data_IF_428417210736
#
_entry.id   IF_428417210736
#
_cell.length_a   1.000
_cell.length_b   1.000
_cell.length_c   1.000
_cell.angle_alpha   90.00
_cell.angle_beta   90.00
_cell.angle_gamma   90.00
#
_symmetry.space_group_name_H-M   'P 1'
#
loop_
_entity.id
_entity.type
_entity.pdbx_description
1 polymer ?
#
# COMPACT_ATOMS: atom_id res chain seq x y z
N UNK A 1 6.01 12.82 28.50
CA UNK A 1 6.00 11.20 29.06
C UNK A 1 4.91 11.20 27.99
N UNK A 2 3.55 11.24 28.25
CA UNK A 2 2.94 10.58 27.78
C UNK A 2 2.54 10.66 25.87
N UNK A 3 2.66 12.00 25.38
CA UNK A 3 3.05 11.94 23.65
C UNK A 3 4.37 10.91 23.36
N UNK A 4 5.55 11.22 24.01
CA UNK A 4 6.59 10.13 23.90
C UNK A 4 5.67 8.63 24.14
N UNK A 5 5.10 8.44 24.28
CA UNK A 5 4.64 6.68 24.79
C UNK A 5 3.53 6.60 23.71
N UNK A 6 2.88 8.37 23.01
CA UNK A 6 2.18 7.32 22.06
C UNK A 6 2.93 7.90 20.53
N UNK A 7 4.20 8.90 20.24
CA UNK A 7 4.36 8.69 19.53
C UNK A 7 5.48 8.60 19.33
N UNK A 8 6.12 6.73 19.61
CA UNK A 8 6.86 6.09 19.69
C UNK A 8 7.18 5.27 18.60
N UNK A 9 7.32 5.59 17.44
CA UNK A 9 7.79 4.57 16.19
C UNK A 9 6.10 4.28 15.89
N UNK A 10 4.81 4.49 16.03
CA UNK A 10 3.73 4.34 16.24
C UNK A 10 3.26 3.14 14.86
N UNK A 11 3.91 3.92 13.43
CA UNK A 11 3.62 3.03 12.51
C UNK A 11 4.17 1.86 12.39
N UNK A 12 5.41 1.92 12.60
CA UNK A 12 6.46 1.16 12.62
C UNK A 12 5.66 -0.77 13.65
N UNK A 13 5.42 0.18 14.96
CA UNK A 13 5.11 -0.88 15.90
C UNK A 13 3.77 -1.16 14.91
N UNK A 14 3.03 -0.53 15.16
CA UNK A 14 1.57 -0.96 13.85
C UNK A 14 1.51 -2.29 12.81
N UNK A 15 2.35 -1.99 11.83
CA UNK A 15 2.54 -2.94 11.03
C UNK A 15 3.79 -3.42 11.36
N UNK A 16 5.33 -3.74 11.83
CA UNK A 16 6.10 -4.69 12.31
C UNK A 16 5.10 -5.79 13.01
N UNK A 17 4.06 -5.82 13.47
CA UNK A 17 3.02 -6.22 14.37
C UNK A 17 2.99 -7.01 15.88
N UNK A 18 2.89 -8.08 16.22
CA UNK A 18 2.62 -7.88 17.79
C UNK A 18 3.79 -8.21 18.72
N UNK A 19 5.28 -8.13 18.21
CA UNK A 19 6.24 -8.46 18.45
C UNK A 19 7.12 -7.47 19.01
N UNK A 20 6.78 -6.35 17.51
CA UNK A 20 7.01 -4.51 18.07
C UNK A 20 6.06 -3.92 18.93
N UNK A 21 5.02 -3.75 19.16
CA UNK A 21 3.86 -3.51 19.76
C UNK A 21 4.09 -3.85 21.12
N UNK A 22 4.95 -4.44 21.67
CA UNK A 22 5.56 -5.11 22.60
C UNK A 22 6.44 -4.94 23.33
N UNK A 23 7.77 -4.54 22.55
CA UNK A 23 8.93 -3.95 22.68
C UNK A 23 8.76 -3.17 23.31
N UNK A 24 9.82 -2.14 24.50
CA UNK A 24 9.81 -1.49 25.19
C UNK A 24 9.64 0.44 24.57
N UNK A 25 9.76 1.28 25.04
CA UNK A 25 9.73 2.12 24.26
C UNK A 25 11.24 3.30 23.92
N UNK A 26 11.35 3.30 22.83
CA UNK A 26 12.47 3.33 22.16
C UNK A 26 13.69 2.46 21.85
N UNK A 27 13.10 1.28 21.64
CA UNK A 27 13.68 -0.15 21.62
C UNK A 27 13.73 -0.92 20.91
N UNK A 28 12.88 -0.06 19.81
CA UNK A 28 12.74 -1.08 18.31
C UNK A 28 14.03 -1.04 17.62
N UNK A 29 14.36 -1.63 16.46
CA UNK A 29 15.48 -1.98 15.93
C UNK A 29 15.14 -1.91 14.32
N UNK A 30 16.02 -2.26 13.85
CA UNK A 30 16.04 -2.72 11.80
C UNK A 30 15.64 -3.82 11.73
N UNK A 31 15.69 -4.63 13.03
CA UNK A 31 14.24 -5.93 12.40
C UNK A 31 13.34 -5.61 12.44
N UNK A 32 12.62 -4.53 13.36
CA UNK A 32 11.33 -4.14 13.54
C UNK A 32 10.78 -3.54 12.07
N UNK A 33 11.53 -2.60 12.00
CA UNK A 33 11.90 -1.73 10.40
C UNK A 33 11.11 -2.23 9.01
N UNK A 34 12.46 -3.07 9.24
CA UNK A 34 11.99 -4.15 7.92
C UNK A 34 11.04 -5.06 8.09
N UNK A 35 10.52 -5.30 9.11
CA UNK A 35 9.27 -6.51 9.35
C UNK A 35 7.99 -4.95 8.66
N UNK A 36 7.79 -4.05 9.21
CA UNK A 36 6.82 -3.15 8.92
C UNK A 36 7.22 -2.67 7.28
N UNK A 37 8.18 -2.29 6.75
CA UNK A 37 8.52 -2.41 5.66
C UNK A 37 7.97 -3.38 4.44
N UNK A 38 8.71 -4.67 5.00
CA UNK A 38 7.71 -6.06 4.21
C UNK A 38 6.27 -5.77 4.38
N UNK A 39 5.66 -5.58 5.63
CA UNK A 39 4.11 -5.81 5.06
C UNK A 39 3.01 -4.26 4.38
N UNK A 40 4.12 -2.96 4.41
CA UNK A 40 3.80 -2.03 3.70
C UNK A 40 4.21 -2.03 1.90
N UNK A 41 5.14 -3.07 1.72
CA UNK A 41 5.39 -3.48 0.48
C UNK A 41 3.98 -4.45 -0.32
N UNK A 42 3.88 -5.50 0.55
CA UNK A 42 2.68 -6.62 1.01
C UNK A 42 1.27 -5.78 0.19
N UNK A 43 1.15 -4.20 0.85
CA UNK A 43 -0.50 -3.90 0.45
C UNK A 43 -0.52 -3.63 -1.41
N UNK A 44 -1.78 -3.40 -2.20
CA UNK A 44 -1.92 -3.31 -3.13
C UNK A 44 -2.02 -1.72 -3.49
N UNK A 45 -1.95 -0.55 -2.39
CA UNK A 45 -2.01 0.65 -2.59
C UNK A 45 -1.63 1.53 -1.04
N UNK A 46 -0.71 2.38 -1.50
CA UNK A 46 -0.64 3.07 -0.01
C UNK A 46 -0.63 4.27 -0.45
N UNK A 47 -1.59 4.59 0.31
CA UNK A 47 -2.08 6.47 0.18
C UNK A 47 -1.64 7.21 1.59
N UNK A 48 -0.63 8.31 0.95
CA UNK A 48 -0.07 9.30 1.30
C UNK A 48 -1.10 10.79 1.50
N UNK A 49 -1.31 10.80 2.86
CA UNK A 49 -2.78 12.18 2.79
C UNK A 49 -2.31 13.62 2.14
N UNK A 50 -0.90 13.65 2.43
CA UNK A 50 -0.41 14.92 1.56
C UNK A 50 -0.12 15.07 0.03
N UNK A 51 -0.16 13.64 -0.37
CA UNK A 51 0.33 13.72 -2.04
C UNK A 51 -1.30 13.95 -2.67
N UNK A 52 -0.44 14.41 -3.59
CA UNK A 52 -2.02 15.34 -4.78
C UNK A 52 -2.04 13.78 -5.74
N UNK A 53 -1.22 13.07 -5.53
CA UNK A 53 -1.78 11.49 -6.38
C UNK A 53 -2.87 10.55 -5.98
N UNK A 54 -3.48 10.67 -4.55
CA UNK A 54 -4.10 10.46 -3.74
C UNK A 54 -5.61 10.17 -4.27
N UNK A 55 -6.02 11.11 -4.41
CA UNK A 55 -7.53 11.09 -5.04
C UNK A 55 -7.46 10.39 -6.90
N UNK A 56 -6.15 10.55 -7.23
CA UNK A 56 -6.37 9.68 -8.81
C UNK A 56 -6.08 7.88 -8.08
N UNK A 57 -5.63 7.52 -7.08
CA UNK A 57 -4.77 6.49 -6.71
C UNK A 57 -6.88 6.16 -6.41
N UNK A 58 -7.73 6.92 -5.32
CA UNK A 58 -8.50 6.58 -4.96
C UNK A 58 -9.92 6.44 -5.58
N UNK A 59 -9.32 6.95 -7.22
CA UNK A 59 -10.54 7.15 -8.15
C UNK A 59 -10.41 6.02 -9.16
N UNK A 60 -9.29 5.62 -9.18
CA UNK A 60 -8.70 5.07 -10.67
C UNK A 60 -7.99 3.73 -10.20
N UNK A 61 -7.42 3.65 -8.79
CA UNK A 61 -7.19 2.21 -8.44
C UNK A 61 -7.82 1.60 -7.40
N UNK A 62 -8.83 2.20 -6.65
CA UNK A 62 -9.68 1.87 -5.80
C UNK A 62 -11.27 2.08 -6.07
N UNK A 63 -11.71 2.75 -7.57
CA UNK A 63 -12.73 2.50 -7.40
C UNK A 63 -13.87 3.82 -6.76
N UNK A 64 -13.62 4.89 -5.59
CA UNK A 64 -14.50 5.33 -5.04
C UNK A 64 -14.04 6.34 -5.70
N UNK A 65 -15.83 6.65 -6.50
CA UNK A 65 -16.25 7.95 -7.05
C UNK A 65 -15.98 9.17 -6.38
N UNK A 66 -15.55 10.30 -7.01
CA UNK A 66 -15.02 11.36 -6.80
C UNK A 66 -13.60 11.83 -6.11
N UNK A 67 -13.31 10.85 -5.94
CA UNK A 67 -11.97 10.83 -4.88
C UNK A 67 -12.06 11.89 -3.65
N UNK A 68 -13.48 11.80 -3.32
CA UNK A 68 -13.68 12.58 -2.08
C UNK A 68 -13.67 11.45 -0.50
N UNK A 69 -12.61 11.69 0.07
CA UNK A 69 -12.95 10.77 1.54
C UNK A 69 -14.31 11.71 2.27
N UNK A 70 -15.26 11.03 2.09
CA UNK A 70 -16.39 11.44 3.05
C UNK A 70 -15.91 12.40 4.37
N UNK A 71 -14.99 12.15 5.02
CA UNK A 71 -14.34 12.39 6.06
C UNK A 71 -12.96 13.57 5.95
N UNK A 72 -13.25 14.16 4.28
CA UNK A 72 -11.85 15.19 4.56
C UNK A 72 -11.83 16.35 5.74
N UNK A 73 -11.68 16.18 6.73
CA UNK A 73 -11.47 17.25 7.56
C UNK A 73 -10.24 18.03 7.19
N UNK A 74 -10.92 19.37 6.32
CA UNK A 74 -10.15 20.24 6.06
C UNK A 74 -9.51 20.63 7.85
N UNK A 75 -8.78 20.33 8.01
CA UNK A 75 -7.97 20.36 9.85
C UNK A 75 -8.01 22.31 8.84
N UNK A 76 -8.53 23.23 9.55
CA UNK A 76 -7.69 24.60 10.32
C UNK A 76 -6.88 24.24 10.71
N UNK A 77 -5.38 24.88 9.47
CA UNK A 77 -4.01 25.19 10.09
C UNK A 77 -4.23 25.54 11.62
N UNK A 78 -4.15 25.18 12.50
CA UNK A 78 -4.30 25.53 13.86
C UNK A 78 -2.63 24.09 13.86
N UNK A 79 -1.47 24.45 12.73
CA UNK A 79 0.05 24.41 12.85
C UNK A 79 0.23 24.95 14.44
N UNK A 80 0.06 23.48 15.23
CA UNK A 80 1.28 23.90 16.55
C UNK A 80 2.56 24.18 16.35
N UNK A 81 3.32 25.31 16.51
CA UNK A 81 4.52 26.01 15.92
C UNK A 81 4.89 24.94 16.94
N UNK A 82 5.91 24.22 16.26
CA UNK A 82 7.13 23.15 17.28
C UNK A 82 8.25 24.21 17.06
N UNK A 83 9.22 24.54 18.12
CA UNK A 83 10.44 24.56 18.05
C UNK A 83 11.02 24.11 17.66
N UNK A 84 12.11 24.30 16.66
CA UNK A 84 12.91 23.22 16.14
C UNK A 84 13.75 22.35 16.48
N UNK A 85 14.12 22.18 17.92
CA UNK A 85 14.38 21.22 19.63
C UNK A 85 13.42 20.42 19.34
N UNK A 86 12.59 20.46 19.58
CA UNK A 86 11.01 19.67 19.01
C UNK A 86 11.25 18.82 18.48
N UNK A 87 10.93 19.31 16.83
CA UNK A 87 10.93 18.52 15.69
C UNK A 87 12.02 17.93 15.65
N UNK A 88 13.61 18.22 15.96
CA UNK A 88 14.74 17.36 16.07
C UNK A 88 14.37 16.01 17.24
N UNK A 89 14.01 16.31 18.01
CA UNK A 89 13.81 15.61 19.08
C UNK A 89 12.40 14.34 18.71
N UNK A 90 11.39 14.90 18.64
CA UNK A 90 10.43 14.06 17.86
C UNK A 90 10.95 12.85 16.39
N UNK A 91 11.78 13.71 15.11
CA UNK A 91 12.50 12.90 14.26
C UNK A 91 13.43 12.14 15.23
N UNK A 92 14.10 12.52 16.08
CA UNK A 92 15.05 11.18 16.56
C UNK A 92 14.11 9.88 16.90
N UNK A 93 12.88 10.68 17.89
CA UNK A 93 12.33 9.55 18.64
C UNK A 93 11.42 8.43 17.58
N UNK A 94 10.84 9.29 16.00
CA UNK A 94 10.17 8.39 15.49
C UNK A 94 11.41 8.31 14.22
N UNK A 95 12.25 7.92 14.39
CA UNK A 95 13.49 7.86 13.28
C UNK A 95 12.90 6.62 11.99
N UNK A 96 11.91 5.32 12.50
CA UNK A 96 12.05 4.21 11.76
C UNK A 96 10.45 4.86 10.90
N UNK A 97 9.35 5.42 11.87
CA UNK A 97 8.46 5.97 11.03
C UNK A 97 8.45 7.17 9.92
N UNK A 98 9.35 7.64 10.24
CA UNK A 98 10.48 8.38 9.11
C UNK A 98 10.96 7.90 7.69
N UNK A 99 11.55 6.83 7.86
CA UNK A 99 12.04 5.73 7.18
C UNK A 99 10.99 4.84 6.78
N UNK A 100 10.25 4.58 7.54
CA UNK A 100 9.05 3.95 6.47
C UNK A 100 7.87 4.83 5.75
N UNK A 101 7.90 6.10 6.01
CA UNK A 101 7.31 7.45 5.63
C UNK A 101 7.80 7.03 4.33
N UNK A 102 8.71 7.44 4.07
CA UNK A 102 9.71 7.71 2.73
C UNK A 102 9.82 6.42 1.91
N UNK A 103 9.08 5.08 3.02
CA UNK A 103 8.79 4.05 1.73
C UNK A 103 7.48 4.43 1.26
N UNK A 104 6.99 4.70 1.90
CA UNK A 104 5.38 4.71 1.79
C UNK A 104 5.11 5.55 0.75
N UNK A 105 5.57 6.86 0.99
CA UNK A 105 6.09 7.69 -0.82
C UNK A 105 6.54 7.31 -1.47
N UNK A 106 7.62 6.12 -1.65
CA UNK A 106 8.11 5.46 -2.94
C UNK A 106 7.26 4.55 -3.49
N UNK A 107 6.09 4.06 -2.51
CA UNK A 107 5.24 3.04 -3.22
C UNK A 107 4.08 3.45 -3.91
N UNK A 108 3.95 4.68 -3.01
CA UNK A 108 2.55 5.63 -3.94
C UNK A 108 3.29 6.39 -4.90
N UNK A 109 4.54 6.65 -5.07
CA UNK A 109 4.97 6.95 -6.54
C UNK A 109 4.72 5.90 -7.68
N UNK A 110 5.08 4.65 -7.19
CA UNK A 110 4.86 3.72 -8.39
C UNK A 110 3.46 3.34 -8.44
N UNK A 111 2.80 3.46 -7.65
CA UNK A 111 1.12 3.08 -7.94
C UNK A 111 0.63 4.33 -8.40
N UNK A 112 1.09 4.95 -9.07
CA UNK A 112 0.90 6.53 -9.62
C UNK A 112 1.49 6.59 -10.84
N UNK A 113 3.01 5.67 -11.57
CA UNK A 113 3.29 5.49 -12.64
C UNK A 113 2.74 4.50 -13.48
N UNK A 114 2.18 3.16 -12.14
CA UNK A 114 1.28 2.25 -13.11
C UNK A 114 -0.17 2.51 -13.77
N UNK A 115 -0.78 3.56 -12.38
CA UNK A 115 -1.79 4.42 -12.84
C UNK A 115 -1.60 5.17 -14.50
N UNK A 116 -0.35 5.75 -14.69
CA UNK A 116 -0.09 6.37 -15.98
C UNK A 116 0.10 5.30 -17.26
N UNK A 117 0.66 4.63 -16.82
CA UNK A 117 0.88 3.25 -17.81
C UNK A 117 -0.21 2.59 -18.26
N UNK A 118 -1.61 2.70 -16.96
CA UNK A 118 -2.32 2.03 -17.58
C UNK A 118 -3.16 2.89 -18.45
N UNK A 119 -2.97 4.07 -18.38
CA UNK A 119 -3.71 5.22 -19.18
C UNK A 119 -3.56 5.21 -20.16
N UNK A 120 -2.09 5.15 -20.97
CA UNK A 120 -1.73 4.79 -21.60
C UNK A 120 -1.92 3.63 -22.52
N UNK A 121 -1.48 2.47 -22.06
CA UNK A 121 -1.57 1.61 -22.97
C UNK A 121 -2.24 0.70 -23.20
N UNK A 122 -3.75 1.04 -22.00
CA UNK A 122 -5.15 0.13 -22.09
C UNK A 122 -6.20 1.85 -21.32
N UNK A 123 -6.30 2.56 -22.70
CA UNK A 123 -7.26 4.08 -22.33
C UNK A 123 -8.62 3.61 -21.62
N UNK A 124 -9.06 2.01 -22.29
CA UNK A 124 -10.59 1.53 -22.46
C UNK A 124 -11.16 1.04 -20.63
N UNK A 125 -9.69 0.76 -20.34
CA UNK A 125 -9.70 -0.11 -18.85
C UNK A 125 -9.42 0.74 -17.86
N UNK A 126 -8.56 1.67 -17.96
CA UNK A 126 -8.56 2.87 -17.17
C UNK A 126 -9.60 4.22 -17.21
N UNK A 127 -10.61 4.10 -18.34
CA UNK A 127 -11.79 4.87 -18.21
C UNK A 127 -12.97 3.86 -17.63
N UNK A 128 -13.19 2.49 -17.54
CA UNK A 128 -14.17 1.76 -16.70
C UNK A 128 -14.09 1.98 -15.40
N UNK A 129 -13.00 2.56 -14.92
CA UNK A 129 -12.92 2.29 -13.36
C UNK A 129 -13.70 3.35 -12.64
N UNK A 130 -14.20 4.08 -13.29
CA UNK A 130 -15.64 5.37 -12.76
C UNK A 130 -16.71 4.42 -12.38
N UNK A 131 -17.11 4.78 -11.10
CA UNK A 131 -18.04 4.57 -10.96
C UNK A 131 -18.73 3.12 -10.55
N UNK A 132 -19.18 2.91 -9.00
CA UNK A 132 -19.46 1.87 -8.08
C UNK A 132 -20.33 0.65 -9.26
N UNK A 133 -20.43 0.82 -10.81
CA UNK A 133 -20.69 -0.49 -11.71
C UNK A 133 -19.93 -1.74 -11.33
N UNK A 134 -20.65 -2.69 -12.02
CA UNK A 134 -20.13 -4.10 -11.68
C UNK A 134 -19.15 -4.12 -12.88
N UNK A 135 -18.40 -3.08 -12.83
CA UNK A 135 -17.04 -3.28 -13.77
C UNK A 135 -15.64 -4.57 -13.11
N UNK A 136 -15.24 -5.04 -14.17
CA UNK A 136 -14.01 -5.64 -14.13
C UNK A 136 -12.90 -5.18 -13.07
N UNK A 137 -12.90 -5.29 -11.60
CA UNK A 137 -11.76 -4.57 -11.08
C UNK A 137 -10.44 -4.91 -11.42
N UNK A 138 -9.48 -4.04 -11.70
CA UNK A 138 -8.54 -4.48 -12.64
C UNK A 138 -7.17 -4.06 -11.65
N UNK A 139 -6.35 -5.06 -11.00
CA UNK A 139 -5.36 -5.03 -10.02
C UNK A 139 -3.90 -5.26 -11.20
N UNK A 140 -3.49 -3.86 -11.35
CA UNK A 140 -2.37 -4.01 -12.44
C UNK A 140 -2.99 -4.11 -13.99
N UNK A 141 -2.30 -4.85 -14.66
CA UNK A 141 -2.69 -4.71 -16.58
C UNK A 141 -3.86 -5.67 -16.55
N UNK A 142 -4.70 -6.41 -15.43
CA UNK A 142 -5.61 -7.47 -15.59
C UNK A 142 -6.95 -6.63 -15.09
N UNK A 143 -8.02 -6.89 -15.79
CA UNK A 143 -9.44 -6.47 -15.66
C UNK A 143 -10.38 -7.79 -15.48
N UNK A 144 -10.68 -8.21 -14.17
CA UNK A 144 -11.21 -9.41 -13.83
C UNK A 144 -12.69 -9.27 -14.68
N UNK A 145 -12.96 -9.50 -16.12
CA UNK A 145 -14.59 -9.59 -16.17
C UNK A 145 -15.13 -10.85 -16.11
N UNK A 146 -16.34 -10.93 -15.21
CA UNK A 146 -16.67 -11.96 -15.00
C UNK A 146 -17.56 -12.34 -16.51
N UNK A 147 -17.35 -13.00 -17.14
CA UNK A 147 -18.57 -14.02 -18.22
C UNK A 147 -19.22 -13.39 -19.28
N UNK A 148 -18.69 -13.54 -20.11
CA UNK A 148 -19.33 -14.57 -21.43
C UNK A 148 -18.47 -15.71 -22.04
N UNK A 149 -18.96 -16.47 -22.00
CA UNK A 149 -18.48 -18.17 -22.26
C UNK A 149 -17.99 -18.22 -23.53
N UNK A 150 -16.44 -18.68 -23.23
CA UNK A 150 -15.36 -19.24 -24.32
C UNK A 150 -15.10 -20.68 -23.79
N UNK A 151 -15.51 -21.52 -24.58
CA UNK A 151 -15.17 -22.61 -23.95
C UNK A 151 -13.31 -23.51 -23.67
N UNK A 152 -12.58 -22.72 -23.61
CA UNK A 152 -11.16 -23.30 -23.60
C UNK A 152 -10.70 -22.53 -22.24
N UNK A 153 -10.55 -23.19 -21.23
CA UNK A 153 -9.97 -22.34 -19.85
C UNK A 153 -8.37 -21.84 -20.12
N UNK A 154 -8.60 -20.92 -20.14
CA UNK A 154 -7.20 -20.21 -19.92
C UNK A 154 -6.87 -19.65 -18.21
N UNK A 155 -5.68 -20.17 -17.76
CA UNK A 155 -5.87 -19.87 -16.47
C UNK A 155 -4.71 -18.24 -16.66
N UNK A 156 -5.20 -17.43 -16.10
CA UNK A 156 -4.91 -15.75 -16.70
C UNK A 156 -3.55 -15.60 -15.63
N UNK A 157 -2.46 -15.67 -16.05
CA UNK A 157 -1.56 -15.43 -15.22
C UNK A 157 -0.30 -13.39 -15.33
N UNK A 158 -0.29 -13.22 -14.34
CA UNK A 158 0.34 -11.82 -14.30
C UNK A 158 1.30 -11.85 -15.28
N UNK A 159 1.05 -11.12 -16.62
CA UNK A 159 1.81 -11.02 -17.20
C UNK A 159 1.96 -9.43 -17.82
N UNK A 160 2.73 -8.61 -17.26
CA UNK A 160 3.83 -7.59 -17.21
C UNK A 160 4.29 -7.25 -18.40
N UNK A 161 3.87 -6.40 -19.92
CA UNK A 161 4.42 -6.36 -20.84
C UNK A 161 6.12 -6.22 -20.79
N UNK A 162 6.65 -7.28 -21.28
CA UNK A 162 8.45 -6.94 -21.49
C UNK A 162 8.89 -5.59 -21.19
N UNK A 163 8.49 -4.72 -21.82
CA UNK A 163 9.18 -3.39 -22.41
C UNK A 163 8.62 -2.80 -21.02
N UNK A 164 7.79 -3.02 -20.34
CA UNK A 164 7.80 -2.14 -18.96
C UNK A 164 8.74 -3.05 -18.14
N UNK A 165 8.69 -4.23 -17.98
CA UNK A 165 10.20 -4.61 -16.96
C UNK A 165 11.28 -4.25 -16.91
N UNK A 166 11.86 -4.01 -18.56
CA UNK A 166 12.99 -3.21 -18.93
C UNK A 166 13.50 -2.05 -18.60
N UNK A 167 12.06 -1.35 -18.81
CA UNK A 167 11.93 0.02 -18.32
C UNK A 167 11.60 -0.02 -16.75
N UNK A 168 11.29 -0.15 -16.18
CA UNK A 168 11.31 -0.62 -14.49
C UNK A 168 12.36 -1.04 -13.83
N UNK A 169 12.93 -2.05 -14.70
CA UNK A 169 14.56 -2.61 -14.33
C UNK A 169 15.52 -1.44 -14.34
N UNK A 170 15.20 -0.68 -15.43
CA UNK A 170 16.46 0.26 -15.63
C UNK A 170 16.35 1.43 -14.95
N UNK A 171 15.20 1.58 -14.57
CA UNK A 171 14.76 2.84 -13.39
C UNK A 171 15.29 2.49 -11.96
N UNK A 172 15.96 1.08 -11.73
CA UNK A 172 15.82 0.57 -10.39
C UNK A 172 14.79 0.28 -9.67
N UNK A 173 13.25 0.61 -10.29
CA UNK A 173 12.39 0.22 -9.16
C UNK A 173 11.68 -0.64 -9.02
N UNK A 174 12.53 -2.10 -9.40
CA UNK A 174 11.63 -3.39 -8.91
C UNK A 174 12.98 -4.27 -9.14
N UNK A 175 13.02 -4.55 -7.51
CA UNK A 175 13.46 -6.13 -7.30
C UNK A 175 12.52 -7.27 -7.78
N UNK A 176 13.09 -8.26 -8.46
CA UNK A 176 12.38 -9.05 -9.15
C UNK A 176 11.64 -9.93 -8.03
N UNK A 177 11.22 -9.33 -6.97
CA UNK A 177 10.10 -9.93 -5.66
C UNK A 177 8.95 -9.73 -6.02
N UNK A 178 8.80 -8.97 -6.56
CA UNK A 178 6.97 -8.32 -6.44
C UNK A 178 6.25 -8.92 -7.26
N UNK A 179 6.55 -9.87 -8.30
CA UNK A 179 5.65 -11.13 -8.57
C UNK A 179 5.96 -12.89 -8.30
N UNK A 180 5.65 -12.49 -7.24
CA UNK A 180 5.11 -13.75 -6.43
C UNK A 180 3.72 -14.15 -6.49
N UNK A 181 3.42 -15.17 -7.45
CA UNK A 181 2.43 -15.87 -6.83
C UNK A 181 1.44 -15.87 -5.76
N UNK A 182 0.32 -15.76 -5.59
CA UNK A 182 -0.30 -15.50 -4.08
C UNK A 182 -0.10 -16.63 -3.61
N UNK A 183 0.56 -17.01 -2.26
CA UNK A 183 0.96 -17.72 -1.07
C UNK A 183 -0.42 -18.90 -1.21
N UNK A 184 -0.82 -19.93 -1.19
CA UNK A 184 -1.40 -21.06 -1.39
C UNK A 184 -2.34 -21.07 0.78
N UNK A 185 -3.86 -20.99 0.66
CA UNK A 185 -4.24 -20.88 1.70
C UNK A 185 -3.46 -21.41 2.44
N UNK A 186 -3.56 -21.07 3.98
CA UNK A 186 -2.92 -21.73 4.82
C UNK A 186 -4.14 -22.97 5.40
N UNK A 187 -3.47 -24.47 6.04
CA UNK A 187 -4.04 -25.31 6.19
C UNK A 187 -4.86 -25.01 7.23
N UNK A 188 -6.35 -25.03 7.07
CA UNK A 188 -7.34 -24.79 8.13
C UNK A 188 -6.63 -26.03 9.46
N UNK A 189 -6.42 -25.08 10.61
CA UNK A 189 -6.55 -26.36 12.22
C UNK A 189 -7.50 -27.40 11.97
N UNK A 190 -7.25 -28.68 12.04
CA UNK A 190 -8.59 -29.46 12.55
C UNK A 190 -9.26 -28.87 13.74
N UNK A 191 -10.90 -29.22 13.11
CA UNK A 191 -11.71 -28.72 13.66
C UNK A 191 -11.42 -30.28 15.29
N UNK A 192 -11.70 -29.66 16.72
CA UNK A 192 -11.71 -30.18 17.68
C UNK A 192 -13.04 -31.02 17.66
N UNK A 193 -13.21 -32.09 17.32
CA UNK A 193 -14.52 -33.21 17.71
C UNK A 193 -14.60 -32.87 19.41
N UNK A 194 -15.56 -32.09 19.44
CA UNK A 194 -16.08 -32.48 21.10
C UNK A 194 -15.97 -33.89 21.63
N UNK A 195 -15.18 -34.51 22.40
CA UNK A 195 -15.81 -35.48 22.64
C UNK A 195 -17.07 -36.28 23.73
N UNK A 196 -17.56 -36.72 22.95
CA UNK A 196 -18.51 -37.72 24.21
C UNK A 196 -18.14 -39.07 24.53
#
# INVERSE_FOLDING_TARGET
KLLQTISDNYYTRSLAGRSAWRTPFGELNATHLAAAQRVLRSLDWVLVLESRSTPLILERGLGLGDGVLPHERHTTKDTADFASSDVQYLSQLNRFDIELYDEAVRLNMLDLKSLEALKLHAPEAFAQVRGGGKGPRCCGYTCQGHLTSHPLGQQFACSLAPSLIDEWRSAKLVEAEYCSPPLPPLPLPPLAVPGG
#
